data_IF_592596839640
#
_entry.id   IF_592596839640
#
_cell.length_a   1.000
_cell.length_b   1.000
_cell.length_c   1.000
_cell.angle_alpha   90.00
_cell.angle_beta   90.00
_cell.angle_gamma   90.00
#
_symmetry.space_group_name_H-M   'P 1'
#
loop_
_entity.id
_entity.type
_entity.pdbx_description
1 polymer ?
#
# COMPACT_ATOMS: atom_id res chain seq x y z
N UNK A 1 -30.59 47.38 -35.39
CA UNK A 1 -30.10 45.43 -35.29
C UNK A 1 -29.64 45.42 -34.09
N UNK A 2 -29.94 44.34 -33.20
CA UNK A 2 -29.55 43.79 -31.78
C UNK A 2 -29.08 42.45 -32.54
N UNK A 3 -27.60 41.99 -32.52
CA UNK A 3 -27.21 40.90 -33.12
C UNK A 3 -26.47 40.14 -31.18
N UNK A 4 -27.42 39.51 -30.66
CA UNK A 4 -26.69 37.90 -30.19
C UNK A 4 -25.75 38.01 -28.65
N UNK A 5 -26.26 38.39 -27.34
CA UNK A 5 -25.25 37.81 -26.63
C UNK A 5 -25.36 36.21 -26.51
N UNK A 6 -24.50 35.35 -26.65
CA UNK A 6 -23.89 34.62 -26.21
C UNK A 6 -23.27 33.80 -25.18
N UNK A 7 -23.83 33.38 -24.17
CA UNK A 7 -23.46 32.86 -22.76
C UNK A 7 -22.55 31.45 -23.28
N UNK A 8 -21.31 31.53 -22.52
CA UNK A 8 -19.75 30.79 -22.47
C UNK A 8 -20.55 29.33 -21.67
N UNK A 9 -21.08 28.63 -21.91
CA UNK A 9 -21.65 27.31 -21.07
C UNK A 9 -20.20 26.68 -20.33
N UNK A 10 -20.32 25.81 -19.07
CA UNK A 10 -19.04 25.03 -18.83
C UNK A 10 -19.49 23.63 -19.56
N UNK A 11 -17.83 23.29 -20.23
CA UNK A 11 -17.79 21.99 -20.59
C UNK A 11 -18.14 20.93 -19.59
N UNK A 12 -19.15 20.45 -19.59
CA UNK A 12 -19.45 19.22 -18.84
C UNK A 12 -18.09 18.04 -18.91
N UNK A 13 -17.14 17.63 -18.09
CA UNK A 13 -16.51 16.70 -17.94
C UNK A 13 -17.42 15.40 -18.76
N UNK A 14 -16.72 14.68 -19.88
CA UNK A 14 -17.15 13.99 -20.50
C UNK A 14 -17.56 12.59 -19.81
N UNK A 15 -18.74 12.19 -18.84
CA UNK A 15 -18.96 11.12 -18.44
C UNK A 15 -18.40 9.82 -19.46
N UNK A 16 -17.61 9.06 -18.99
CA UNK A 16 -17.19 8.01 -20.39
C UNK A 16 -18.30 6.82 -20.05
N UNK A 17 -19.61 7.03 -20.61
CA UNK A 17 -19.95 5.53 -20.15
C UNK A 17 -19.12 4.46 -20.27
N UNK A 18 -19.54 3.77 -18.86
CA UNK A 18 -18.29 2.63 -19.68
C UNK A 18 -19.07 1.49 -20.85
N UNK A 19 -19.03 0.62 -21.67
CA UNK A 19 -19.67 0.12 -22.72
C UNK A 19 -20.42 -1.30 -21.85
N UNK A 20 -21.36 -1.59 -22.95
CA UNK A 20 -22.50 -2.28 -21.52
C UNK A 20 -21.73 -3.79 -22.35
N UNK A 21 -20.42 -4.19 -21.51
CA UNK A 21 -19.98 -5.62 -21.58
C UNK A 21 -18.22 -5.91 -21.61
N UNK A 22 -18.12 -4.69 -21.02
CA UNK A 22 -16.40 -4.63 -20.80
C UNK A 22 -16.03 -5.50 -19.16
N UNK A 23 -14.77 -5.95 -18.82
CA UNK A 23 -14.96 -6.11 -17.74
C UNK A 23 -14.81 -4.88 -16.70
N UNK A 24 -16.10 -4.80 -15.64
CA UNK A 24 -15.42 -4.08 -14.71
C UNK A 24 -14.58 -4.48 -13.96
N UNK A 25 -13.41 -3.40 -13.73
CA UNK A 25 -12.00 -3.55 -13.66
C UNK A 25 -13.07 -2.82 -12.22
N UNK A 26 -12.79 -3.45 -10.76
CA UNK A 26 -13.34 -2.89 -9.55
C UNK A 26 -12.28 -2.30 -8.90
N UNK A 27 -12.00 -1.30 -8.24
CA UNK A 27 -11.18 -0.71 -7.97
C UNK A 27 -9.84 -1.23 -6.68
N UNK A 28 -10.47 -1.99 -6.27
CA UNK A 28 -10.16 -3.15 -5.16
C UNK A 28 -9.29 -4.35 -6.14
N UNK A 29 -9.33 -4.27 -7.54
CA UNK A 29 -8.83 -5.47 -8.34
C UNK A 29 -7.47 -5.29 -9.02
N UNK A 30 -6.87 -3.39 -8.48
CA UNK A 30 -6.14 -3.18 -8.96
C UNK A 30 -5.27 -3.38 -7.70
N UNK A 31 -4.46 -4.25 -7.50
CA UNK A 31 -3.43 -4.92 -6.45
C UNK A 31 -2.38 -3.81 -6.80
N UNK A 32 -1.36 -3.27 -6.38
CA UNK A 32 0.09 -2.55 -6.69
C UNK A 32 1.09 -3.56 -6.66
N UNK A 33 1.87 -3.55 -7.61
CA UNK A 33 2.92 -4.18 -8.12
C UNK A 33 3.72 -4.84 -6.61
N UNK A 34 4.16 -5.73 -6.49
CA UNK A 34 5.07 -5.57 -5.19
C UNK A 34 6.67 -5.05 -5.79
N UNK A 35 6.95 -4.75 -6.49
CA UNK A 35 7.74 -4.25 -6.82
C UNK A 35 7.89 -2.62 -5.66
N UNK A 36 6.85 -1.89 -5.35
CA UNK A 36 6.63 -0.54 -5.02
C UNK A 36 7.55 -1.04 -3.65
N UNK A 37 7.34 -2.21 -2.83
CA UNK A 37 8.25 -2.77 -1.27
C UNK A 37 9.26 -2.11 -1.53
N UNK A 38 10.07 -2.17 -2.81
CA UNK A 38 11.48 -1.97 -2.98
C UNK A 38 12.33 -0.05 -2.90
N UNK A 39 10.66 0.79 -3.01
CA UNK A 39 10.72 1.77 -2.86
C UNK A 39 10.63 1.76 -1.62
N UNK A 40 11.63 2.32 -0.87
CA UNK A 40 11.39 3.23 0.70
C UNK A 40 10.29 3.86 1.13
N UNK A 41 9.80 4.58 0.10
CA UNK A 41 8.92 5.89 0.04
C UNK A 41 7.43 5.71 -0.35
N UNK A 42 7.20 4.46 -0.92
CA UNK A 42 6.20 4.20 -1.59
C UNK A 42 4.71 3.66 -0.46
N UNK A 43 3.89 4.17 -1.29
CA UNK A 43 2.93 4.26 -0.37
C UNK A 43 1.87 3.12 -0.93
N UNK A 44 1.88 2.00 -0.04
CA UNK A 44 0.39 1.12 -0.02
C UNK A 44 -0.57 1.34 0.42
N UNK A 45 -1.45 0.57 -0.54
CA UNK A 45 -2.61 0.57 -0.31
C UNK A 45 -3.05 -0.19 0.94
N UNK A 46 -4.24 -0.57 0.82
CA UNK A 46 -4.73 -1.45 2.45
C UNK A 46 -5.00 -2.78 1.93
N UNK A 47 -5.18 -2.25 0.85
CA UNK A 47 -5.68 -4.06 -0.17
C UNK A 47 -3.96 -5.00 -0.47
N UNK A 48 -2.56 -3.93 -0.88
CA UNK A 48 -1.64 -4.67 -0.53
C UNK A 48 -1.17 -4.68 0.83
N UNK A 49 -1.54 -4.18 1.91
CA UNK A 49 -0.82 -4.43 3.03
C UNK A 49 -1.86 -5.86 3.39
N UNK A 50 -3.17 -5.89 3.46
CA UNK A 50 -3.36 -7.53 3.57
C UNK A 50 -2.82 -8.68 2.94
N UNK A 51 -2.61 -8.41 1.08
CA UNK A 51 -1.99 -8.96 0.70
C UNK A 51 -0.74 -9.54 0.81
N UNK A 52 0.11 -8.78 1.90
CA UNK A 52 1.56 -9.04 2.57
C UNK A 52 1.27 -9.60 3.75
N UNK A 53 0.22 -9.21 4.90
CA UNK A 53 0.58 -9.76 6.01
C UNK A 53 -0.29 -10.50 6.56
N UNK A 54 -1.13 -11.27 5.49
CA UNK A 54 -2.16 -11.98 5.27
C UNK A 54 -3.64 -11.96 6.26
N UNK A 55 -3.48 -10.65 6.93
CA UNK A 55 -4.26 -10.26 8.14
C UNK A 55 -5.57 -9.73 7.34
N UNK A 56 -7.01 -9.39 7.66
CA UNK A 56 -7.91 -8.96 6.99
C UNK A 56 -7.68 -7.82 7.67
N UNK A 57 -8.87 -6.72 7.27
CA UNK A 57 -9.20 -5.25 7.31
C UNK A 57 -9.21 -4.98 9.13
N UNK A 58 -10.02 -5.51 9.41
CA UNK A 58 -10.18 -5.37 11.19
C UNK A 58 -9.67 -5.91 11.83
N UNK A 59 -8.97 -6.82 11.62
CA UNK A 59 -7.16 -7.69 12.29
C UNK A 59 -6.28 -6.37 12.05
N UNK A 60 -6.04 -5.72 10.63
CA UNK A 60 -5.28 -4.69 10.79
C UNK A 60 -5.65 -3.43 11.68
N UNK A 61 -7.04 -2.89 12.01
CA UNK A 61 -7.52 -1.94 12.50
C UNK A 61 -6.94 -2.29 14.10
N UNK A 62 -7.18 -3.33 14.41
CA UNK A 62 -6.95 -3.79 15.90
C UNK A 62 -5.75 -3.57 16.32
N UNK A 63 -4.70 -4.22 15.40
CA UNK A 63 -3.76 -3.58 15.48
C UNK A 63 -2.84 -2.91 15.88
N UNK A 64 -3.58 -2.03 14.73
CA UNK A 64 -3.21 -0.27 14.61
C UNK A 64 -3.95 0.47 16.11
N UNK A 65 -5.20 -0.10 16.29
CA UNK A 65 -5.28 0.41 17.67
C UNK A 65 -4.37 0.09 19.04
N UNK A 66 -4.36 -0.73 18.91
CA UNK A 66 -2.95 -1.75 20.06
C UNK A 66 -1.85 -0.99 19.88
N UNK A 67 -1.36 -0.44 18.91
CA UNK A 67 0.11 0.43 18.66
C UNK A 67 1.51 -1.06 17.99
N UNK A 68 0.42 -1.99 17.62
CA UNK A 68 1.38 -3.07 17.31
C UNK A 68 1.65 -3.24 15.45
N UNK A 69 1.11 -2.21 14.95
CA UNK A 69 1.27 -2.04 13.60
C UNK A 69 1.32 -0.46 13.04
N UNK A 70 2.22 -0.39 12.13
CA UNK A 70 2.53 0.80 11.36
C UNK A 70 0.96 2.07 11.37
N UNK A 71 1.11 3.08 11.98
CA UNK A 71 0.08 3.88 11.71
C UNK A 71 -0.38 4.50 9.89
N UNK A 72 -1.41 3.93 9.74
CA UNK A 72 -1.50 4.73 8.24
C UNK A 72 -1.53 6.19 7.87
N UNK A 73 -1.08 6.67 6.94
CA UNK A 73 -1.09 7.96 6.50
C UNK A 73 -2.45 8.27 5.68
N UNK A 74 -4.02 9.31 6.32
CA UNK A 74 -4.26 9.57 5.81
C UNK A 74 -4.79 10.54 4.58
N UNK A 75 -5.39 10.06 3.27
CA UNK A 75 -5.46 11.18 2.37
C UNK A 75 -7.17 11.13 2.65
N UNK A 76 -7.71 11.84 3.68
CA UNK A 76 -9.19 11.97 3.37
C UNK A 76 -9.52 10.86 4.38
N UNK A 77 -11.00 10.28 4.16
CA UNK A 77 -11.94 10.23 5.32
C UNK A 77 -11.76 8.25 5.06
N UNK A 78 -11.53 8.20 3.80
CA UNK A 78 -11.72 6.70 2.95
C UNK A 78 -10.06 5.92 2.76
N UNK A 79 -8.93 6.72 2.83
CA UNK A 79 -8.05 6.34 2.04
C UNK A 79 -6.79 6.29 3.19
N UNK A 80 -6.79 5.31 3.43
CA UNK A 80 -5.41 4.66 4.42
C UNK A 80 -4.24 4.46 3.71
N UNK A 81 -2.96 4.74 4.02
CA UNK A 81 -2.38 4.19 2.84
C UNK A 81 -1.00 4.02 4.25
N UNK A 82 -0.04 3.39 3.53
CA UNK A 82 1.03 2.81 4.62
C UNK A 82 2.77 2.99 3.80
N UNK A 83 3.71 3.53 4.66
CA UNK A 83 5.24 3.66 4.08
C UNK A 83 5.90 2.52 3.58
N UNK A 84 6.16 1.68 3.04
CA UNK A 84 6.44 0.39 2.11
C UNK A 84 7.60 0.20 3.31
N UNK A 85 8.67 1.44 3.30
CA UNK A 85 9.55 1.07 4.64
C UNK A 85 9.13 0.35 6.21
N UNK A 86 8.08 1.08 6.56
CA UNK A 86 7.11 0.55 7.88
C UNK A 86 6.61 -0.80 7.81
N UNK A 87 6.59 -0.94 6.75
CA UNK A 87 5.50 -2.28 7.05
C UNK A 87 6.72 -3.40 6.82
N UNK A 88 7.21 -2.94 5.86
CA UNK A 88 9.00 -4.49 6.13
C UNK A 88 9.81 -4.43 7.15
N UNK A 89 10.01 -3.35 7.69
CA UNK A 89 10.12 -3.34 9.23
C UNK A 89 9.19 -4.15 10.27
N UNK A 90 7.94 -4.02 10.29
CA UNK A 90 6.78 -4.71 10.92
C UNK A 90 7.09 -6.57 10.20
N UNK A 91 6.93 -6.55 9.57
CA UNK A 91 7.00 -7.61 9.02
C UNK A 91 8.80 -8.60 9.49
N UNK A 92 9.87 -8.24 9.64
CA UNK A 92 10.66 -8.31 9.83
C UNK A 92 10.98 -8.83 11.26
N UNK A 93 10.32 -7.64 12.07
CA UNK A 93 10.22 -8.07 13.52
C UNK A 93 9.07 -9.08 13.85
N UNK A 94 8.21 -9.27 12.92
CA UNK A 94 7.17 -10.58 13.27
C UNK A 94 7.90 -11.89 12.98
N UNK A 95 8.94 -11.75 11.57
CA UNK A 95 9.62 -13.05 11.14
C UNK A 95 10.46 -13.40 12.30
N UNK A 96 11.23 -12.44 12.60
CA UNK A 96 12.10 -12.77 13.97
C UNK A 96 11.30 -13.20 15.28
N UNK A 97 10.33 -12.66 15.75
CA UNK A 97 9.34 -12.99 16.89
C UNK A 97 8.97 -14.47 16.73
N UNK A 98 8.52 -15.08 15.11
CA UNK A 98 8.11 -16.30 14.69
C UNK A 98 8.63 -17.16 14.40
N UNK A 99 10.52 -16.69 14.51
CA UNK A 99 11.50 -17.48 14.67
C UNK A 99 12.07 -17.87 13.18
N UNK A 100 10.83 -17.41 12.04
CA UNK A 100 11.59 -18.05 10.63
C UNK A 100 12.41 -17.30 10.24
N UNK A 101 13.31 -16.08 10.30
CA UNK A 101 14.56 -15.97 10.59
C UNK A 101 15.17 -16.29 11.41
N UNK A 102 16.01 -17.46 11.49
CA UNK A 102 17.22 -17.65 12.14
C UNK A 102 18.09 -16.67 12.07
N UNK A 103 18.54 -15.92 13.13
CA UNK A 103 20.04 -15.15 13.17
C UNK A 103 21.05 -15.74 11.52
N UNK A 104 20.74 -15.11 10.07
CA UNK A 104 22.26 -15.05 9.63
C UNK A 104 23.56 -14.34 10.55
N UNK A 105 23.33 -14.22 11.83
CA UNK A 105 24.48 -13.64 12.17
C UNK A 105 25.26 -14.88 13.43
N UNK A 106 26.18 -15.36 13.15
CA UNK A 106 27.04 -15.97 13.80
C UNK A 106 27.95 -16.87 12.83
N UNK A 107 28.16 -16.68 11.56
CA UNK A 107 28.95 -17.20 10.49
C UNK A 107 30.31 -15.99 10.09
N UNK A 108 30.68 -15.34 10.55
CA UNK A 108 31.62 -14.39 9.37
C UNK A 108 32.68 -14.21 9.87
N UNK A 109 32.71 -14.61 11.55
CA UNK A 109 33.64 -13.64 12.17
C UNK A 109 34.79 -14.98 13.15
N UNK A 110 34.72 -15.76 12.57
CA UNK A 110 35.95 -17.09 12.83
C UNK A 110 36.39 -18.04 11.77
N UNK A 111 37.16 -16.97 10.75
CA UNK A 111 38.06 -17.68 9.89
C UNK A 111 39.04 -16.79 9.09
N UNK A 112 39.69 -15.85 10.01
CA UNK A 112 41.31 -15.67 9.53
C UNK A 112 41.70 -15.13 10.51
N UNK A 113 42.53 -16.36 11.11
CA UNK A 113 44.29 -15.86 11.46
C UNK A 113 45.27 -17.52 10.71
N UNK A 114 45.91 -16.83 10.03
CA UNK A 114 47.10 -17.53 9.98
C UNK A 114 48.07 -16.53 10.82
N UNK A 115 49.03 -17.31 11.39
CA UNK A 115 50.06 -17.59 11.84
C UNK A 115 50.95 -16.54 11.32
#
# INVERSE_FOLDING_TARGET
MPMMQAVNAPRKSGTVQPSPGGPRFHKSDRKQPLALLDIDDALLTSATVQALTGDSVSTLDRKIAAGAFPPPIRHGERDRRWVAWQVREHLRKQAESQGVVRARAKSHEKATAPA
#
